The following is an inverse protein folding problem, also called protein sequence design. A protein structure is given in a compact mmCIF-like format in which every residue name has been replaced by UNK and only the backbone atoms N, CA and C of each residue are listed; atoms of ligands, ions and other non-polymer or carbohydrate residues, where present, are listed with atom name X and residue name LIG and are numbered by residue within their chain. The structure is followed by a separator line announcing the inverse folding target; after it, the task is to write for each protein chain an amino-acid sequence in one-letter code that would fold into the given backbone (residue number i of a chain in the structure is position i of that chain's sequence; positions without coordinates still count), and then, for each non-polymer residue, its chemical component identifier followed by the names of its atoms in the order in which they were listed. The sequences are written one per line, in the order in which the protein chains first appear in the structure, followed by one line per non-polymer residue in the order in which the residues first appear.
data_IF_075539833946
#
_entry.id   IF_075539833946
#
_cell.length_a   1.000
_cell.length_b   1.000
_cell.length_c   1.000
_cell.angle_alpha   90.00
_cell.angle_beta   90.00
_cell.angle_gamma   90.00
#
_symmetry.space_group_name_H-M   'P 1'
#
loop_
_entity.id
_entity.type
_entity.pdbx_description
1 polymer ?
#
# COMPACT_ATOMS: atom_id res chain seq x y z
N UNK A 1 -2.87 5.31 15.02
CA UNK A 1 -2.60 4.58 13.35
C UNK A 1 -2.69 5.40 12.22
N UNK A 2 -1.48 5.04 11.49
CA UNK A 2 -1.55 5.76 10.44
C UNK A 2 -2.58 4.69 9.45
N UNK A 3 -3.23 6.10 8.36
CA UNK A 3 -4.58 5.64 7.55
C UNK A 3 -3.52 5.41 6.40
N UNK A 4 -3.51 4.60 5.36
CA UNK A 4 -2.81 4.53 3.69
C UNK A 4 -4.39 4.55 2.59
N UNK A 5 -4.68 5.74 2.13
CA UNK A 5 -5.94 5.78 1.40
C UNK A 5 -5.67 6.37 0.05
N UNK A 6 -4.03 5.99 -0.37
CA UNK A 6 -3.39 6.74 -1.90
C UNK A 6 -2.39 5.89 -1.64
N UNK A 7 -1.97 5.90 -3.30
CA UNK A 7 -0.49 5.91 -3.62
C UNK A 7 0.53 6.84 -2.88
N UNK A 8 0.31 8.22 -2.86
CA UNK A 8 0.76 9.38 -1.84
C UNK A 8 1.10 8.82 -0.82
N UNK A 9 -0.02 8.24 0.11
CA UNK A 9 0.16 8.11 1.28
C UNK A 9 1.60 7.31 1.69
N UNK A 10 1.75 5.94 0.62
CA UNK A 10 2.27 4.87 0.35
C UNK A 10 3.71 5.32 0.36
N UNK A 11 4.13 6.65 -0.68
CA UNK A 11 4.93 7.26 -0.81
C UNK A 11 5.39 8.00 0.49
N UNK A 12 4.62 8.57 0.95
CA UNK A 12 4.96 9.50 2.05
C UNK A 12 5.26 8.61 3.25
N UNK A 13 4.56 7.55 3.64
CA UNK A 13 5.21 6.93 4.78
C UNK A 13 6.04 5.35 4.31
N UNK A 14 6.88 5.34 3.47
CA UNK A 14 7.98 4.27 2.50
C UNK A 14 8.33 3.66 3.32
N UNK A 15 9.26 4.69 4.11
CA UNK A 15 10.53 4.80 4.93
C UNK A 15 10.25 3.61 6.12
N UNK A 16 8.71 3.05 6.36
CA UNK A 16 8.55 2.18 6.97
C UNK A 16 8.27 0.78 6.33
N UNK A 17 8.31 0.72 5.27
CA UNK A 17 7.60 0.10 4.48
C UNK A 17 9.17 -1.02 4.02
N UNK A 18 9.12 -2.84 3.94
CA UNK A 18 9.90 -2.98 3.81
C UNK A 18 10.16 -2.95 2.40
N UNK A 19 11.06 -2.71 1.61
CA UNK A 19 11.37 -2.62 -0.06
C UNK A 19 10.81 -3.63 -0.40
N UNK A 20 10.90 -4.79 -0.19
CA UNK A 20 10.03 -6.08 -0.60
C UNK A 20 8.88 -5.93 -0.99
N UNK A 21 8.01 -5.29 0.53
CA UNK A 21 6.44 -5.00 0.60
C UNK A 21 6.13 -4.40 -0.54
N UNK A 22 6.62 -2.96 -0.77
CA UNK A 22 6.71 -1.73 -1.47
C UNK A 22 6.64 -2.08 -2.93
N UNK A 23 7.72 -3.02 -3.25
CA UNK A 23 7.63 -3.48 -5.02
C UNK A 23 6.52 -4.40 -4.88
N UNK A 24 5.89 -5.17 -3.99
CA UNK A 24 5.01 -6.38 -4.34
C UNK A 24 3.61 -5.28 -4.70
N UNK A 25 3.25 -4.41 -3.78
CA UNK A 25 2.37 -3.48 -3.59
C UNK A 25 2.08 -2.65 -5.22
N UNK A 26 3.35 -2.06 -5.66
CA UNK A 26 3.44 -1.31 -6.30
C UNK A 26 3.03 -2.49 -7.52
N UNK A 27 3.71 -3.60 -7.69
CA UNK A 27 3.34 -4.65 -9.23
C UNK A 27 2.30 -4.95 -9.00
N UNK A 28 1.48 -4.99 -7.96
CA UNK A 28 -0.29 -5.45 -8.07
C UNK A 28 -1.02 -4.12 -8.16
N UNK A 29 -0.80 -3.23 -7.95
CA UNK A 29 -1.78 -2.04 -8.47
C UNK A 29 -1.73 -1.73 -9.90
N UNK A 30 -0.16 -1.85 -10.32
CA UNK A 30 0.19 -1.44 -11.54
C UNK A 30 -0.37 -2.87 -12.44
N UNK A 31 -0.43 -4.24 -12.27
CA UNK A 31 -0.73 -5.21 -13.01
C UNK A 31 -2.46 -5.07 -13.14
N UNK A 32 -2.81 -4.61 -11.74
CA UNK A 32 -4.23 -4.77 -12.10
C UNK A 32 -5.00 -3.37 -12.79
N UNK A 33 -4.05 -2.55 -12.90
CA UNK A 33 -4.51 -1.13 -13.64
C UNK A 33 -3.99 -1.93 -15.63
N UNK A 34 -3.16 -2.37 -15.61
CA UNK A 34 -3.10 -2.95 -16.93
C UNK A 34 -3.95 -3.87 -17.21
N UNK A 35 -4.52 -4.60 -16.16
CA UNK A 35 -5.46 -5.26 -16.78
C UNK A 35 -7.24 -4.79 -17.11
N UNK A 36 -7.66 -3.30 -17.15
CA UNK A 36 -8.34 -2.70 -17.48
C UNK A 36 -9.44 -2.25 -15.61
N UNK A 37 -8.65 -2.73 -14.39
CA UNK A 37 -8.86 -2.48 -13.19
C UNK A 37 -8.94 -1.18 -13.22
N UNK A 38 -9.77 -0.43 -11.67
CA UNK A 38 -9.79 1.01 -11.24
C UNK A 38 -9.31 0.94 -10.40
N UNK A 39 -8.70 2.33 -10.04
CA UNK A 39 -8.27 2.89 -8.67
C UNK A 39 -8.81 2.65 -7.61
N UNK A 40 -10.31 2.65 -7.62
CA UNK A 40 -11.44 2.66 -6.46
C UNK A 40 -11.56 1.79 -5.87
N UNK A 41 -11.28 0.22 -7.26
CA UNK A 41 -11.96 -1.12 -6.81
C UNK A 41 -11.23 -1.35 -5.47
N UNK A 42 -11.92 -2.56 -4.63
CA UNK A 42 -12.04 -3.03 -3.55
C UNK A 42 -10.70 -3.43 -3.09
N UNK A 43 -10.14 -4.14 -4.67
CA UNK A 43 -8.84 -4.78 -4.31
C UNK A 43 -7.74 -3.57 -4.40
N UNK A 44 -7.39 -2.59 -5.02
CA UNK A 44 -6.47 -1.70 -4.50
C UNK A 44 -6.44 -1.47 -2.80
N UNK A 45 -7.82 -1.01 -2.51
CA UNK A 45 -8.00 -0.94 -0.96
C UNK A 45 -7.94 -2.04 -0.38
N UNK A 46 -7.67 -2.94 -0.65
CA UNK A 46 -6.78 -4.19 0.11
C UNK A 46 -5.17 -3.70 -0.06
N UNK A 47 -4.49 -3.41 -0.95
CA UNK A 47 -2.81 -3.01 -0.94
C UNK A 47 -2.54 -1.96 0.01
N UNK A 48 -3.92 -1.11 0.29
CA UNK A 48 -3.76 0.60 1.12
C UNK A 48 -3.40 -0.31 2.24
N UNK A 49 -4.98 -0.99 2.80
CA UNK A 49 -4.83 -1.79 4.29
C UNK A 49 -3.57 -2.66 4.70
N UNK A 50 -2.97 -3.17 3.53
CA UNK A 50 -1.87 -3.85 3.40
C UNK A 50 -1.20 -3.00 4.11
N UNK A 51 -0.63 -1.76 3.12
CA UNK A 51 0.64 -0.52 3.57
C UNK A 51 0.42 -0.30 5.11
N UNK A 52 -1.07 0.16 5.61
CA UNK A 52 -1.09 0.47 6.69
C UNK A 52 -0.82 -0.41 7.83
N UNK A 53 -0.71 -1.69 7.95
CA UNK A 53 -0.41 -2.82 8.59
C UNK A 53 0.94 -2.97 8.57
N UNK A 54 1.19 -2.46 7.79
CA UNK A 54 2.94 -2.71 7.41
C UNK A 54 3.95 -1.33 8.34
N UNK A 55 3.18 -0.83 7.96
CA UNK A 55 3.70 0.89 8.63
C UNK A 55 3.50 0.95 10.23
N UNK A 56 2.23 0.76 10.30
CA UNK A 56 1.69 0.99 12.11
C UNK A 56 2.61 -0.42 12.73
N UNK A 57 2.78 -1.44 12.09
CA UNK A 57 3.81 -2.15 13.06
C UNK A 57 5.12 -2.11 13.31
N UNK A 58 5.97 -1.47 11.80
CA UNK A 58 7.32 -1.14 12.13
C UNK A 58 7.61 0.67 12.42
N UNK A 59 6.18 1.26 12.54
CA UNK A 59 6.75 2.16 13.24
C UNK A 59 7.23 2.34 14.74
N UNK A 60 6.77 1.11 15.39
CA UNK A 60 6.39 0.99 16.39
C UNK A 60 5.13 0.97 17.48
N UNK A 61 3.98 0.72 17.06
CA UNK A 61 2.50 1.20 17.42
C UNK A 61 2.06 0.13 18.26
N UNK A 62 3.01 -0.84 18.53
CA UNK A 62 2.27 -1.92 19.38
C UNK A 62 2.32 -1.59 20.59
#
# INVERSE_FOLDING_TARGET
MIKINSVEDIVKYSKYIPISALLDIDKRIADWLASGGKEDAPYVKQQFKYAENVVNLFRGDN
#
